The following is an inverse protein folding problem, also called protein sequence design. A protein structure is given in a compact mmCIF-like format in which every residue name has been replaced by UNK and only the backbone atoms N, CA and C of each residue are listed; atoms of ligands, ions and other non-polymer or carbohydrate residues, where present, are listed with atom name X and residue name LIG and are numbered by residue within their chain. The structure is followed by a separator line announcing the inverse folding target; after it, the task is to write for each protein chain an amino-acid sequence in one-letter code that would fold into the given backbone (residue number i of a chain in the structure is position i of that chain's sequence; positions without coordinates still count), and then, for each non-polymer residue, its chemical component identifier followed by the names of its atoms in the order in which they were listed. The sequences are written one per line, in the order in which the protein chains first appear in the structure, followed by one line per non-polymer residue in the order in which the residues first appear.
data_IF_037716703061
#
_entry.id   IF_037716703061
#
_cell.length_a   1.000
_cell.length_b   1.000
_cell.length_c   1.000
_cell.angle_alpha   90.00
_cell.angle_beta   90.00
_cell.angle_gamma   90.00
#
_symmetry.space_group_name_H-M   'P 1'
#
loop_
_entity.id
_entity.type
_entity.pdbx_description
1 polymer ?
#
# COMPACT_ATOMS: atom_id res chain seq x y z
N UNK A 1 51.49 -9.65 9.56
CA UNK A 1 51.93 -10.71 9.94
C UNK A 1 51.21 -11.63 8.78
N UNK A 2 51.79 -11.99 7.73
CA UNK A 2 51.20 -13.30 7.05
C UNK A 2 49.79 -12.92 6.20
N UNK A 3 50.14 -13.13 5.15
CA UNK A 3 49.29 -13.87 3.59
C UNK A 3 49.27 -15.06 4.11
N UNK A 4 48.19 -15.47 2.79
CA UNK A 4 48.18 -16.53 2.23
C UNK A 4 47.03 -17.09 1.45
N UNK A 5 47.03 -16.60 -0.14
CA UNK A 5 46.47 -17.19 -0.97
C UNK A 5 45.78 -18.23 -0.92
N UNK A 6 44.81 -18.58 -1.75
CA UNK A 6 44.52 -19.32 -2.83
C UNK A 6 42.94 -19.29 -3.63
N UNK A 7 43.06 -18.98 -5.06
CA UNK A 7 42.14 -18.97 -5.88
C UNK A 7 42.21 -20.48 -6.25
N UNK A 8 41.22 -21.42 -6.78
CA UNK A 8 40.86 -22.37 -7.88
C UNK A 8 39.01 -22.37 -8.13
N UNK A 9 39.03 -22.05 -9.24
CA UNK A 9 37.79 -22.32 -9.83
C UNK A 9 37.56 -23.51 -10.47
N UNK A 10 35.94 -24.03 -10.16
CA UNK A 10 35.63 -24.81 -11.11
C UNK A 10 33.50 -24.96 -11.64
N UNK A 11 33.28 -24.99 -12.44
CA UNK A 11 31.70 -25.36 -12.74
C UNK A 11 31.48 -26.37 -12.54
N UNK A 12 29.80 -26.41 -12.62
CA UNK A 12 29.00 -27.60 -12.07
C UNK A 12 29.25 -28.88 -12.88
N UNK A 13 28.44 -30.30 -12.41
CA UNK A 13 28.38 -31.44 -13.14
C UNK A 13 27.16 -32.16 -12.07
N UNK A 14 26.50 -32.42 -13.54
CA UNK A 14 24.73 -32.87 -13.72
C UNK A 14 24.70 -34.52 -13.45
N UNK A 15 24.22 -35.33 -12.29
CA UNK A 15 24.17 -36.62 -12.27
C UNK A 15 22.45 -36.74 -12.50
N UNK A 16 21.79 -37.04 -13.97
CA UNK A 16 20.88 -38.07 -14.23
C UNK A 16 21.11 -39.35 -13.64
N UNK A 17 19.93 -39.77 -12.89
CA UNK A 17 19.57 -41.60 -12.16
C UNK A 17 18.14 -42.10 -13.38
N UNK A 18 18.69 -42.36 -14.12
CA UNK A 18 17.68 -43.39 -15.20
C UNK A 18 17.77 -45.03 -14.61
N UNK A 19 16.90 -45.36 -13.92
CA UNK A 19 16.61 -46.60 -13.82
C UNK A 19 15.89 -47.21 -15.16
N UNK A 20 16.94 -48.01 -15.49
CA UNK A 20 16.27 -48.82 -17.06
C UNK A 20 16.04 -50.62 -16.36
N UNK A 21 14.08 -50.76 -16.91
CA UNK A 21 13.95 -52.25 -16.51
C UNK A 21 13.81 -53.22 -17.87
N UNK A 22 14.21 -54.85 -17.44
CA UNK A 22 14.26 -55.50 -17.87
C UNK A 22 13.23 -55.72 -18.90
N UNK A 23 13.03 -56.19 -20.15
CA UNK A 23 12.04 -56.73 -21.15
C UNK A 23 12.18 -56.30 -22.75
N UNK A 24 13.45 -56.51 -23.30
CA UNK A 24 13.87 -56.01 -24.64
C UNK A 24 12.92 -56.62 -25.40
N UNK A 25 11.86 -55.69 -25.98
CA UNK A 25 10.80 -55.79 -27.46
C UNK A 25 10.45 -54.65 -27.66
N UNK A 26 10.97 -54.60 -28.85
CA UNK A 26 10.40 -52.92 -29.77
C UNK A 26 9.29 -53.45 -30.55
N UNK A 27 8.06 -52.84 -30.20
CA UNK A 27 6.78 -52.94 -31.20
C UNK A 27 5.76 -51.47 -31.75
N UNK A 28 6.36 -51.24 -32.40
CA UNK A 28 5.77 -49.93 -33.25
C UNK A 28 4.20 -50.45 -33.38
N UNK A 29 3.51 -49.31 -33.45
CA UNK A 29 2.39 -49.01 -34.26
C UNK A 29 1.16 -48.09 -33.66
N UNK A 30 1.23 -47.34 -34.44
CA UNK A 30 -0.06 -46.40 -34.54
C UNK A 30 -1.32 -47.15 -35.55
N UNK A 31 -2.35 -46.31 -35.91
CA UNK A 31 -3.30 -45.19 -35.00
C UNK A 31 -4.62 -45.49 -35.13
N UNK A 32 -5.77 -44.89 -34.41
CA UNK A 32 -7.15 -44.70 -34.64
C UNK A 32 -8.27 -45.56 -34.20
N UNK A 33 -9.25 -45.46 -34.26
CA UNK A 33 -10.15 -44.26 -33.18
C UNK A 33 -11.32 -44.91 -33.12
N UNK A 34 -12.47 -43.88 -32.05
CA UNK A 34 -14.20 -44.84 -31.97
C UNK A 34 -14.12 -45.05 -30.73
N UNK A 35 -14.35 -44.87 -29.97
CA UNK A 35 -15.90 -44.05 -29.31
C UNK A 35 -17.28 -45.09 -29.04
N UNK A 36 -16.88 -45.16 -27.48
CA UNK A 36 -18.12 -45.52 -27.13
C UNK A 36 -19.29 -46.26 -26.08
N UNK A 37 -19.06 -46.34 -24.87
CA UNK A 37 -20.13 -46.35 -23.61
C UNK A 37 -20.19 -47.66 -22.38
N UNK A 38 -19.71 -46.26 -21.81
CA UNK A 38 -20.83 -47.44 -20.40
C UNK A 38 -20.55 -48.67 -19.49
N UNK A 39 -19.94 -48.35 -18.35
CA UNK A 39 -21.06 -48.53 -16.75
C UNK A 39 -19.99 -48.29 -15.97
N UNK A 40 -20.48 -47.82 -14.97
CA UNK A 40 -20.17 -47.43 -13.60
C UNK A 40 -19.31 -47.64 -12.08
N UNK A 41 -19.74 -46.63 -11.56
CA UNK A 41 -19.31 -47.29 -10.23
C UNK A 41 -17.31 -47.40 -9.69
N UNK A 42 -17.37 -46.29 -8.96
CA UNK A 42 -17.19 -46.17 -7.73
C UNK A 42 -16.04 -45.13 -6.67
N UNK A 43 -16.80 -43.96 -5.99
CA UNK A 43 -16.12 -43.26 -4.96
C UNK A 43 -14.90 -43.26 -4.69
N UNK A 44 -14.39 -41.93 -4.99
CA UNK A 44 -14.01 -41.32 -3.35
C UNK A 44 -13.22 -40.10 -3.85
N UNK A 45 -13.30 -39.04 -2.73
CA UNK A 45 -12.26 -38.20 -2.44
C UNK A 45 -11.51 -37.41 -3.37
N UNK A 46 -12.06 -35.93 -3.07
CA UNK A 46 -10.81 -35.00 -2.95
C UNK A 46 -12.16 -33.44 -2.40
N UNK A 47 -11.84 -33.75 -1.34
CA UNK A 47 -11.51 -32.40 -0.80
C UNK A 47 -11.42 -31.25 -1.31
N UNK A 48 -12.19 -29.81 -1.25
CA UNK A 48 -12.56 -28.67 -2.04
C UNK A 48 -11.30 -28.24 -1.03
N UNK A 49 -10.24 -27.23 -1.60
CA UNK A 49 -9.25 -26.49 -0.83
C UNK A 49 -9.86 -25.27 -1.50
N UNK A 50 -10.03 -24.25 -0.71
CA UNK A 50 -11.12 -23.31 -0.86
C UNK A 50 -9.61 -22.03 -0.50
N UNK A 51 -9.19 -22.26 -2.06
CA UNK A 51 -8.17 -21.05 -1.85
C UNK A 51 -8.22 -19.44 -2.00
N UNK A 52 -8.30 -19.44 -0.54
CA UNK A 52 -8.59 -17.56 -0.49
C UNK A 52 -8.28 -17.12 -1.21
N UNK A 53 -8.30 -16.36 -2.06
CA UNK A 53 -8.20 -15.37 -2.96
C UNK A 53 -7.72 -14.19 -2.38
N UNK A 54 -6.21 -13.96 -1.91
CA UNK A 54 -5.77 -12.34 -1.46
C UNK A 54 -5.99 -11.83 -2.64
N UNK A 55 -6.87 -10.80 -2.28
CA UNK A 55 -7.04 -10.03 -3.39
C UNK A 55 -5.98 -8.56 -3.25
N UNK A 56 -5.52 -8.59 -4.40
CA UNK A 56 -4.02 -7.98 -4.84
C UNK A 56 -4.94 -6.73 -5.33
N UNK A 57 -4.34 -5.24 -4.30
CA UNK A 57 -4.48 -4.50 -4.81
C UNK A 57 -4.75 -3.94 -6.38
N UNK A 58 -4.85 -3.26 -6.95
CA UNK A 58 -4.28 -2.54 -8.57
C UNK A 58 -2.81 -1.85 -8.08
N UNK A 59 -1.96 -2.96 -8.91
CA UNK A 59 -0.74 -1.67 -8.60
C UNK A 59 -0.40 -1.02 -9.73
N UNK A 60 -0.54 0.29 -9.27
CA UNK A 60 -0.39 1.55 -9.76
C UNK A 60 1.19 1.39 -10.61
N UNK A 61 1.51 2.14 -11.04
CA UNK A 61 2.65 1.99 -11.63
C UNK A 61 3.08 3.40 -11.27
N UNK A 62 2.12 4.15 -11.25
CA UNK A 62 3.44 5.56 -10.01
C UNK A 62 2.61 5.99 -8.81
N UNK A 63 3.36 6.66 -7.79
CA UNK A 63 3.12 6.68 -6.37
C UNK A 63 1.78 8.12 -6.71
N UNK A 64 2.20 9.09 -8.08
CA UNK A 64 1.36 9.95 -8.27
C UNK A 64 -0.30 9.60 -8.75
N UNK A 65 -0.29 8.97 -9.36
CA UNK A 65 -1.84 7.84 -10.19
C UNK A 65 -1.86 7.73 -8.62
N UNK A 66 -1.50 6.92 -7.69
CA UNK A 66 -2.06 6.78 -6.86
C UNK A 66 -2.93 7.49 -5.73
N UNK A 67 -2.19 8.70 -5.40
CA UNK A 67 -2.93 9.63 -4.72
C UNK A 67 -3.79 11.11 -5.01
N UNK A 68 -3.99 10.56 -6.57
CA UNK A 68 -5.06 11.21 -7.16
C UNK A 68 -6.32 11.13 -6.91
N UNK A 69 -6.49 9.63 -5.93
CA UNK A 69 -8.34 9.43 -5.88
C UNK A 69 -8.27 10.51 -4.32
N UNK A 70 -7.21 9.84 -3.34
CA UNK A 70 -7.71 10.78 -2.16
C UNK A 70 -6.95 12.28 -2.04
N UNK A 71 -6.50 12.76 -2.37
CA UNK A 71 -5.54 14.49 -2.58
C UNK A 71 -6.79 14.92 -3.33
N UNK A 72 -7.54 14.49 -4.70
CA UNK A 72 -7.70 14.79 -5.66
C UNK A 72 -9.42 15.06 -5.74
N UNK A 73 -9.76 13.99 -5.70
CA UNK A 73 -10.66 12.89 -5.94
C UNK A 73 -11.80 12.92 -5.45
N UNK A 74 -11.17 12.75 -3.95
CA UNK A 74 -12.49 12.52 -2.34
C UNK A 74 -12.37 13.74 -2.06
N UNK A 75 -11.99 14.85 -2.01
CA UNK A 75 -12.28 16.22 -1.15
C UNK A 75 -13.07 17.22 -2.70
N UNK A 76 -12.71 16.47 -3.54
CA UNK A 76 -13.94 17.16 -4.71
C UNK A 76 -14.81 16.83 -4.62
N UNK A 77 -15.27 15.02 -4.32
CA UNK A 77 -16.77 14.77 -4.16
C UNK A 77 -17.61 15.34 -2.92
N UNK A 78 -16.49 15.28 -1.97
CA UNK A 78 -16.95 15.99 -0.23
C UNK A 78 -17.60 17.38 -0.38
N UNK A 79 -17.21 18.08 -1.62
CA UNK A 79 -17.32 19.60 -2.19
C UNK A 79 -18.74 19.28 -2.90
N UNK A 80 -18.93 18.38 -3.88
CA UNK A 80 -20.27 18.50 -4.80
C UNK A 80 -21.25 18.12 -4.11
N UNK A 81 -20.82 17.23 -3.01
CA UNK A 81 -21.72 16.56 -2.66
C UNK A 81 -22.95 17.55 -1.00
N UNK A 82 -22.29 18.57 -1.11
CA UNK A 82 -22.73 20.03 -0.30
C UNK A 82 -24.18 20.72 -1.61
N UNK A 83 -23.71 20.32 -2.54
CA UNK A 83 -24.98 21.02 -3.65
C UNK A 83 -25.78 20.06 -4.02
N UNK A 84 -25.13 18.17 -4.18
CA UNK A 84 -26.00 17.61 -4.91
C UNK A 84 -25.56 15.89 -4.34
N UNK A 85 -26.27 15.66 -3.23
CA UNK A 85 -25.73 14.19 -2.65
C UNK A 85 -25.81 13.02 -3.94
N UNK A 86 -26.96 13.15 -4.53
CA UNK A 86 -26.94 12.47 -5.46
C UNK A 86 -25.80 12.45 -6.89
N UNK A 87 -25.52 13.34 -7.02
CA UNK A 87 -24.66 14.09 -8.11
C UNK A 87 -23.14 13.20 -7.25
N UNK A 88 -22.69 13.44 -6.27
CA UNK A 88 -21.73 12.79 -5.85
C UNK A 88 -21.37 11.51 -5.66
N UNK A 89 -22.83 10.97 -5.12
CA UNK A 89 -22.65 9.47 -5.09
C UNK A 89 -22.51 8.65 -6.58
N UNK A 90 -23.28 9.44 -7.76
CA UNK A 90 -23.00 8.84 -9.39
C UNK A 90 -21.40 8.92 -9.61
N UNK A 91 -21.14 9.69 -9.57
CA UNK A 91 -19.35 10.10 -9.91
C UNK A 91 -18.68 9.67 -8.91
N UNK A 92 -19.13 9.08 -7.52
CA UNK A 92 -18.12 8.49 -6.63
C UNK A 92 -18.12 7.02 -7.64
N UNK A 93 -19.27 6.36 -7.90
CA UNK A 93 -19.35 5.10 -8.33
C UNK A 93 -18.63 5.14 -10.29
N UNK A 94 -19.00 6.43 -10.29
CA UNK A 94 -18.16 6.22 -12.16
C UNK A 94 -16.37 5.90 -12.28
N UNK A 95 -15.99 7.02 -11.41
CA UNK A 95 -14.92 7.06 -11.27
C UNK A 95 -13.87 6.29 -10.41
N UNK A 96 -14.64 5.63 -9.53
CA UNK A 96 -13.80 4.54 -8.57
C UNK A 96 -13.84 3.11 -9.53
N UNK A 97 -15.71 2.99 -10.37
CA UNK A 97 -14.67 1.86 -11.10
C UNK A 97 -14.02 2.32 -12.71
N UNK A 98 -13.83 3.09 -12.85
CA UNK A 98 -12.70 3.59 -13.47
C UNK A 98 -11.75 3.67 -13.47
N UNK A 99 -10.98 3.95 -12.16
CA UNK A 99 -10.07 3.96 -11.53
C UNK A 99 -9.54 2.32 -11.35
N UNK A 100 -10.59 1.68 -10.41
CA UNK A 100 -10.28 0.45 -10.59
C UNK A 100 -10.10 -0.53 -11.61
N UNK A 101 -10.93 -0.27 -12.79
CA UNK A 101 -10.24 -1.25 -13.65
C UNK A 101 -9.09 -1.16 -14.89
N UNK A 102 -8.99 0.61 -14.47
CA UNK A 102 -7.07 0.89 -15.22
C UNK A 102 -7.11 1.73 -14.23
N UNK A 103 -5.69 1.10 -12.97
CA UNK A 103 -5.42 2.15 -12.26
C UNK A 103 -4.42 3.10 -13.05
N UNK A 104 -4.57 4.15 -12.94
CA UNK A 104 -3.86 5.73 -13.35
C UNK A 104 -4.61 5.95 -14.83
N UNK A 105 -6.05 5.83 -14.55
CA UNK A 105 -6.89 6.17 -15.56
C UNK A 105 -7.00 7.71 -14.99
N UNK A 106 -7.59 7.98 -13.81
CA UNK A 106 -7.49 9.72 -13.20
C UNK A 106 -6.46 10.44 -13.38
N UNK A 107 -5.18 9.59 -13.38
CA UNK A 107 -4.33 10.91 -13.49
C UNK A 107 -4.20 11.36 -15.04
N UNK A 108 -4.05 10.10 -15.73
CA UNK A 108 -4.15 10.41 -17.38
C UNK A 108 -5.81 11.87 -17.70
N UNK A 109 -6.64 11.57 -17.10
CA UNK A 109 -8.15 11.78 -17.15
C UNK A 109 -7.69 13.65 -16.78
N UNK A 110 -7.37 14.04 -15.58
CA UNK A 110 -6.91 15.06 -15.27
C UNK A 110 -5.84 15.84 -15.58
N UNK A 111 -5.12 15.31 -16.31
CA UNK A 111 -3.61 15.71 -17.37
C UNK A 111 -4.19 16.30 -18.25
N UNK A 112 -5.40 15.60 -19.03
CA UNK A 112 -6.07 16.11 -20.16
C UNK A 112 -7.20 17.32 -20.07
N UNK A 113 -7.48 17.47 -19.01
CA UNK A 113 -7.98 18.49 -18.65
C UNK A 113 -7.53 19.40 -18.13
N UNK A 114 -6.53 19.42 -17.54
CA UNK A 114 -5.01 20.61 -17.57
C UNK A 114 -4.36 20.88 -18.76
N UNK A 115 -4.21 19.89 -20.10
CA UNK A 115 -3.45 20.03 -20.78
C UNK A 115 -4.50 21.47 -21.62
N UNK A 116 -5.97 20.61 -21.77
CA UNK A 116 -7.11 21.09 -22.09
C UNK A 116 -7.03 22.71 -21.88
N UNK A 117 -6.96 23.37 -20.80
CA UNK A 117 -6.58 24.72 -20.01
C UNK A 117 -5.07 25.48 -20.53
N UNK A 118 -4.25 24.53 -21.10
CA UNK A 118 -3.25 24.83 -21.29
C UNK A 118 -1.76 24.68 -20.24
N UNK A 119 -2.00 23.94 -19.84
CA UNK A 119 -1.42 23.94 -18.28
C UNK A 119 -0.94 22.63 -18.36
N UNK A 120 0.46 22.59 -19.07
CA UNK A 120 0.97 21.38 -19.92
C UNK A 120 2.29 21.11 -18.91
N UNK A 121 3.12 21.65 -18.41
CA UNK A 121 4.71 21.63 -17.93
C UNK A 121 3.98 21.76 -16.40
N UNK A 122 2.92 20.65 -15.34
CA UNK A 122 3.10 20.94 -14.29
C UNK A 122 3.85 19.77 -13.74
N UNK A 123 4.47 19.50 -12.52
CA UNK A 123 4.72 18.43 -12.01
C UNK A 123 3.90 18.08 -10.89
N UNK A 124 3.21 16.95 -11.85
CA UNK A 124 2.15 16.65 -11.02
C UNK A 124 2.41 16.05 -9.48
N UNK A 125 3.45 15.18 -9.16
CA UNK A 125 4.00 15.01 -7.93
C UNK A 125 4.22 15.86 -6.90
N UNK A 126 4.69 17.40 -7.52
CA UNK A 126 4.79 18.43 -6.40
C UNK A 126 3.51 19.18 -6.42
N UNK A 127 2.43 19.12 -7.04
CA UNK A 127 1.76 20.16 -7.25
C UNK A 127 0.35 18.74 -5.67
N UNK A 128 0.56 17.98 -6.02
CA UNK A 128 0.11 16.76 -5.02
C UNK A 128 0.60 16.49 -3.59
N UNK A 129 2.01 16.82 -3.62
CA UNK A 129 2.86 17.57 -1.98
C UNK A 129 2.07 18.38 -1.96
N UNK A 130 2.10 19.32 -2.52
CA UNK A 130 1.51 20.95 -1.83
C UNK A 130 -0.13 21.10 -1.23
N UNK A 131 -0.67 20.08 -2.18
CA UNK A 131 -2.21 20.24 -1.77
C UNK A 131 -2.76 18.96 -0.72
N UNK A 132 -1.63 17.94 -0.72
CA UNK A 132 -1.70 17.35 0.35
C UNK A 132 -2.00 17.68 1.97
N UNK A 133 -1.23 19.25 1.94
CA UNK A 133 -1.28 19.98 3.34
C UNK A 133 -2.35 21.12 3.37
N UNK A 134 -3.57 21.10 2.25
CA UNK A 134 -4.96 21.81 2.39
C UNK A 134 -5.82 20.88 2.60
N UNK A 135 -5.56 19.29 2.53
CA UNK A 135 -6.78 18.47 3.12
C UNK A 135 -7.09 18.69 4.41
N UNK A 136 -8.38 18.93 4.65
CA UNK A 136 -8.56 19.17 6.62
C UNK A 136 -8.37 17.70 6.78
N UNK A 137 -7.86 17.67 8.44
CA UNK A 137 -7.89 16.40 8.94
C UNK A 137 -9.40 15.48 8.93
N UNK A 138 -10.26 16.00 9.25
CA UNK A 138 -11.86 15.46 8.93
C UNK A 138 -12.03 15.01 7.72
N UNK A 139 -11.07 15.75 6.49
CA UNK A 139 -11.88 14.68 5.20
C UNK A 139 -10.85 12.92 4.84
N UNK A 140 -9.60 13.39 6.09
CA UNK A 140 -8.66 12.50 6.46
C UNK A 140 -9.21 10.84 6.55
N UNK A 141 -8.76 10.00 6.11
CA UNK A 141 -8.94 8.29 6.50
C UNK A 141 -9.00 7.69 7.96
N UNK A 142 -9.44 9.07 9.14
CA UNK A 142 -9.46 8.50 10.25
C UNK A 142 -10.22 7.67 10.83
N UNK A 143 -9.26 6.52 11.92
CA UNK A 143 -10.04 5.84 12.66
C UNK A 143 -11.37 6.62 13.67
N UNK A 144 -12.45 5.68 13.88
CA UNK A 144 -13.74 6.46 14.69
C UNK A 144 -13.32 6.22 15.95
N UNK A 145 -12.64 5.34 16.63
CA UNK A 145 -12.57 4.70 17.95
C UNK A 145 -11.93 5.95 18.65
N UNK A 146 -12.30 6.24 19.94
CA UNK A 146 -12.15 7.09 20.64
C UNK A 146 -11.21 6.96 21.73
N UNK A 147 -10.81 5.90 21.76
CA UNK A 147 -9.53 5.58 22.47
C UNK A 147 -8.41 6.49 22.43
N UNK A 148 -7.75 6.58 23.14
CA UNK A 148 -6.32 7.73 23.01
C UNK A 148 -5.53 7.07 21.96
N UNK A 149 -4.35 6.07 21.67
CA UNK A 149 -4.21 5.64 21.18
C UNK A 149 -4.53 5.51 19.29
N UNK A 150 -5.95 5.37 19.38
CA UNK A 150 -6.83 5.73 17.69
C UNK A 150 -6.61 7.04 17.53
N UNK A 151 -6.55 8.37 18.62
CA UNK A 151 -7.00 9.92 18.63
C UNK A 151 -5.46 10.11 18.47
N UNK A 152 -4.34 9.51 19.19
CA UNK A 152 -2.68 9.58 18.84
C UNK A 152 -2.83 9.47 17.63
N UNK A 153 -2.74 8.13 16.56
CA UNK A 153 -2.77 7.61 15.47
C UNK A 153 -3.15 8.68 14.60
N UNK A 154 -4.27 9.25 14.38
CA UNK A 154 -4.80 10.18 13.43
C UNK A 154 -3.65 11.29 13.73
N UNK A 155 -3.57 11.95 15.28
CA UNK A 155 -2.83 12.96 14.89
C UNK A 155 -1.07 13.01 13.99
N UNK A 156 -0.97 12.11 14.71
CA UNK A 156 0.80 11.28 14.14
C UNK A 156 0.75 11.71 12.21
N UNK A 157 -0.24 10.87 11.97
CA UNK A 157 -0.11 10.72 10.00
C UNK A 157 -0.48 11.80 9.88
N UNK A 158 -1.49 12.72 10.34
CA UNK A 158 -1.88 14.22 9.60
C UNK A 158 -0.41 14.80 9.83
N UNK A 159 0.23 14.99 11.12
CA UNK A 159 1.66 15.60 11.32
C UNK A 159 2.32 15.18 10.09
N UNK A 160 2.65 13.96 9.75
CA UNK A 160 3.97 13.26 9.41
C UNK A 160 3.41 13.88 8.21
N UNK A 161 2.04 14.00 7.14
CA UNK A 161 1.88 14.09 5.91
C UNK A 161 2.22 15.76 6.20
N UNK A 162 1.62 16.61 6.79
CA UNK A 162 1.92 17.58 6.91
C UNK A 162 2.94 18.05 7.08
N UNK A 163 3.64 17.76 7.20
CA UNK A 163 5.69 17.98 7.11
C UNK A 163 6.42 17.35 5.86
N UNK A 164 5.85 16.07 5.62
CA UNK A 164 5.85 15.76 4.00
C UNK A 164 5.54 16.88 2.46
N UNK A 165 4.06 17.29 3.17
CA UNK A 165 3.78 18.29 1.77
C UNK A 165 4.53 19.63 1.86
N UNK A 166 5.25 19.56 2.96
CA UNK A 166 6.37 20.81 2.62
C UNK A 166 8.05 21.03 1.57
N UNK A 167 7.90 19.73 1.66
CA UNK A 167 9.18 19.49 0.73
C UNK A 167 9.28 20.25 -0.56
N UNK A 168 8.45 20.39 -1.21
CA UNK A 168 8.97 21.33 -2.40
C UNK A 168 9.01 22.82 -1.99
N UNK A 169 8.67 23.43 -0.87
CA UNK A 169 9.01 24.45 -0.44
C UNK A 169 10.66 24.89 -0.24
N UNK A 170 10.57 23.76 0.90
CA UNK A 170 11.74 23.83 1.53
C UNK A 170 12.84 22.98 0.52
N UNK A 171 13.11 22.30 -0.24
CA UNK A 171 13.92 21.87 -1.20
C UNK A 171 14.79 22.63 -1.26
N UNK A 172 14.86 23.68 -1.57
CA UNK A 172 16.19 24.50 -2.29
C UNK A 172 16.75 25.10 -0.93
N UNK A 173 16.46 25.45 -0.11
CA UNK A 173 16.73 26.30 1.00
C UNK A 173 17.17 24.88 1.94
N UNK A 174 18.60 24.94 1.80
CA UNK A 174 19.79 23.76 2.88
C UNK A 174 19.63 23.80 4.43
N UNK A 175 18.87 24.80 5.15
CA UNK A 175 19.34 24.65 6.30
C UNK A 175 17.54 24.24 6.63
N UNK A 176 16.31 25.06 6.06
CA UNK A 176 15.23 24.92 6.52
C UNK A 176 14.79 23.34 5.99
N UNK A 177 15.34 22.44 4.92
CA UNK A 177 15.50 21.29 4.52
C UNK A 177 15.72 20.23 5.12
N UNK A 178 17.40 20.64 5.86
CA UNK A 178 17.85 19.41 7.03
C UNK A 178 16.93 19.86 8.37
N UNK A 179 16.01 21.20 8.84
CA UNK A 179 15.68 21.02 9.71
C UNK A 179 14.11 20.06 9.75
N UNK A 180 13.82 20.21 8.49
CA UNK A 180 12.37 19.54 7.71
C UNK A 180 12.91 18.01 8.19
N UNK A 181 14.01 17.25 7.73
CA UNK A 181 14.28 15.96 7.41
C UNK A 181 14.20 15.83 9.27
N UNK A 182 14.89 16.25 9.81
CA UNK A 182 14.73 15.74 11.17
C UNK A 182 13.17 15.85 11.86
N UNK A 183 12.48 17.15 11.47
CA UNK A 183 11.34 16.40 11.75
C UNK A 183 10.41 15.36 11.54
N UNK A 184 10.67 15.23 10.04
CA UNK A 184 10.47 13.92 9.42
C UNK A 184 10.56 12.61 10.17
N UNK A 185 11.78 12.38 10.17
CA UNK A 185 12.30 11.27 11.09
C UNK A 185 11.81 11.31 12.08
N UNK A 186 11.87 12.27 13.10
CA UNK A 186 10.83 12.79 14.51
C UNK A 186 9.52 12.00 14.45
N UNK A 187 8.57 12.35 13.39
CA UNK A 187 7.30 11.82 13.35
C UNK A 187 7.25 10.90 12.60
N UNK A 188 8.10 10.21 11.86
CA UNK A 188 7.75 8.42 11.53
C UNK A 188 8.27 7.75 12.36
N UNK A 189 8.89 7.90 14.04
CA UNK A 189 9.39 7.45 14.75
C UNK A 189 7.87 7.35 15.76
N UNK A 190 7.28 8.57 15.81
CA UNK A 190 6.35 8.27 16.47
C UNK A 190 4.86 8.08 16.42
N UNK A 191 4.51 7.97 14.89
CA UNK A 191 3.87 7.22 14.10
C UNK A 191 3.83 5.52 13.98
N UNK A 192 5.42 5.58 13.89
CA UNK A 192 5.47 4.02 14.37
C UNK A 192 5.38 3.15 15.57
N UNK A 193 5.44 3.86 16.83
CA UNK A 193 5.46 3.75 18.05
C UNK A 193 3.97 3.67 18.39
N UNK A 194 3.26 4.65 17.68
CA UNK A 194 1.90 4.40 18.01
C UNK A 194 1.41 3.13 16.90
N UNK A 195 1.64 2.46 15.92
CA UNK A 195 1.34 1.34 15.65
C UNK A 195 1.79 0.10 16.26
N UNK A 196 2.59 0.27 17.18
CA UNK A 196 3.43 -0.64 17.62
C UNK A 196 2.25 -0.78 19.32
N UNK A 197 1.77 0.49 19.68
CA UNK A 197 1.09 0.54 21.05
C UNK A 197 -0.33 -0.17 20.61
N UNK A 198 -1.20 0.06 19.40
CA UNK A 198 -2.30 -0.41 18.74
C UNK A 198 -2.27 -1.69 18.74
N UNK A 199 -1.11 -2.32 17.89
CA UNK A 199 -0.75 -3.43 17.75
C UNK A 199 -0.61 -4.13 19.02
N UNK A 200 -0.04 -3.91 20.05
CA UNK A 200 0.77 -4.67 21.30
C UNK A 200 1.88 -5.30 20.85
N UNK A 201 2.75 -5.04 19.82
CA UNK A 201 4.18 -5.39 19.55
C UNK A 201 5.19 -4.88 20.70
N UNK A 202 4.63 -3.97 21.18
CA UNK A 202 5.50 -3.69 22.14
C UNK A 202 5.57 -4.38 23.63
N UNK A 203 6.60 -5.88 23.44
CA UNK A 203 6.39 -6.76 24.29
C UNK A 203 6.71 -6.12 25.88
N UNK A 204 5.98 -6.59 26.73
CA UNK A 204 5.79 -6.28 27.87
C UNK A 204 6.50 -7.39 27.93
N UNK A 205 7.85 -7.48 28.18
CA UNK A 205 8.89 -8.32 28.72
C UNK A 205 8.76 -8.47 30.60
N UNK A 206 7.82 -7.43 31.01
CA UNK A 206 8.02 -7.53 32.50
C UNK A 206 6.24 -7.73 32.62
N UNK A 207 6.58 -8.59 33.71
CA UNK A 207 5.09 -8.98 34.38
C UNK A 207 4.38 -8.07 35.56
N UNK A 208 3.64 -7.42 35.14
CA UNK A 208 2.96 -6.12 36.31
C UNK A 208 2.35 -5.61 35.74
N UNK A 209 0.64 -5.66 36.39
CA UNK A 209 -0.31 -4.68 36.23
C UNK A 209 -0.93 -4.70 34.48
N UNK A 210 -2.14 -5.09 34.28
CA UNK A 210 -3.12 -5.25 33.71
C UNK A 210 -3.82 -3.56 33.34
N UNK A 211 -3.04 -3.13 31.72
CA UNK A 211 -4.07 -2.66 30.92
C UNK A 211 -2.86 -2.65 29.60
N UNK A 212 -2.51 -3.52 29.12
CA UNK A 212 -1.72 -3.37 27.47
C UNK A 212 -2.01 -4.39 26.87
N UNK A 213 -3.07 -5.21 26.75
CA UNK A 213 -3.46 -5.66 25.50
C UNK A 213 -3.80 -5.06 24.28
N UNK A 214 -2.92 -5.22 23.29
CA UNK A 214 -2.95 -4.82 21.88
C UNK A 214 -4.61 -4.79 21.61
N UNK A 215 -5.15 -3.85 20.16
CA UNK A 215 -6.65 -3.24 20.43
C UNK A 215 -7.01 -4.29 19.38
N UNK A 216 -6.20 -5.41 18.48
CA UNK A 216 -6.46 -5.79 17.22
C UNK A 216 -6.92 -7.28 18.18
N UNK A 217 -7.76 -7.97 17.72
CA UNK A 217 -8.71 -8.43 17.94
C UNK A 217 -8.56 -10.48 17.34
N UNK A 218 -8.24 -10.04 15.90
CA UNK A 218 -7.59 -11.21 14.76
C UNK A 218 -6.59 -11.18 13.89
N UNK A 219 -6.33 -12.45 13.67
CA UNK A 219 -4.66 -12.90 13.56
C UNK A 219 -4.57 -11.96 12.44
N UNK A 220 -5.62 -12.31 11.24
CA UNK A 220 -5.71 -11.81 9.78
C UNK A 220 -5.20 -10.08 10.19
N UNK A 221 -5.90 -8.97 10.75
CA UNK A 221 -5.89 -8.27 11.31
C UNK A 221 -4.19 -7.13 11.45
N UNK A 222 -3.88 -8.13 12.62
CA UNK A 222 -2.39 -7.61 12.81
C UNK A 222 -1.55 -7.91 12.01
N UNK A 223 -1.65 -9.24 10.97
CA UNK A 223 -0.89 -9.51 10.15
C UNK A 223 -0.81 -8.32 8.97
N UNK A 224 -2.45 -8.09 8.80
CA UNK A 224 -2.28 -6.89 7.53
C UNK A 224 -1.30 -5.65 8.00
N UNK A 225 -1.75 -5.56 9.44
CA UNK A 225 -1.21 -4.11 10.07
C UNK A 225 0.86 -4.07 9.98
N UNK A 226 1.23 -5.70 10.44
CA UNK A 226 2.77 -5.42 10.65
C UNK A 226 3.10 -5.42 8.88
N UNK A 227 2.15 -6.24 7.96
CA UNK A 227 2.87 -5.92 6.35
C UNK A 227 2.91 -4.66 5.95
N UNK A 228 1.79 -3.63 6.04
CA UNK A 228 1.95 -2.44 5.86
C UNK A 228 3.03 -1.54 6.90
N UNK A 229 3.30 -1.63 7.73
CA UNK A 229 3.99 -1.46 8.73
C UNK A 229 5.45 -1.73 8.21
N UNK A 230 5.82 -2.78 7.60
CA UNK A 230 6.90 -3.50 6.89
C UNK A 230 7.41 -2.30 5.86
N UNK A 231 6.44 -1.87 4.81
CA UNK A 231 6.14 -1.78 3.81
C UNK A 231 6.34 0.05 4.26
N UNK A 232 5.93 0.75 5.12
CA UNK A 232 6.88 1.93 5.65
C UNK A 232 8.12 2.20 6.03
N UNK A 233 8.20 1.16 6.95
CA UNK A 233 10.27 0.82 6.67
C UNK A 233 10.73 1.41 5.96
N UNK A 234 10.31 0.42 5.11
CA UNK A 234 10.91 0.05 3.32
C UNK A 234 10.98 1.52 3.11
N UNK A 235 9.64 1.64 2.49
CA UNK A 235 9.64 3.62 2.06
C UNK A 235 10.41 4.55 2.63
N UNK A 236 10.11 4.48 3.80
CA UNK A 236 11.17 5.75 5.25
C UNK A 236 12.26 4.82 5.04
N UNK A 237 13.22 4.07 4.55
CA UNK A 237 14.74 3.73 4.17
C UNK A 237 14.95 4.12 2.80
N UNK A 238 14.47 3.97 1.64
CA UNK A 238 14.64 4.08 0.56
C UNK A 238 14.45 5.97 0.83
N UNK A 239 13.45 6.77 1.30
CA UNK A 239 12.96 7.86 1.28
C UNK A 239 14.89 8.63 1.53
N UNK A 240 15.31 7.66 3.16
CA UNK A 240 16.47 8.38 3.43
C UNK A 240 17.55 8.01 2.32
N UNK A 241 17.40 6.91 1.48
CA UNK A 241 18.58 7.19 0.78
C UNK A 241 18.31 7.80 -0.62
N UNK A 242 17.28 7.99 -1.27
CA UNK A 242 16.86 9.31 -2.07
C UNK A 242 17.61 10.47 -1.58
N UNK A 243 17.55 10.90 -0.11
CA UNK A 243 18.37 11.92 0.15
C UNK A 243 19.41 12.22 0.27
N UNK A 244 20.33 11.36 0.86
CA UNK A 244 21.87 11.07 0.14
C UNK A 244 22.17 11.38 -1.24
N UNK A 245 21.54 10.99 -2.11
CA UNK A 245 21.66 10.70 -3.45
C UNK A 245 21.57 11.79 -4.09
N UNK A 246 20.19 12.67 -3.57
CA UNK A 246 20.04 14.31 -3.84
C UNK A 246 20.83 15.23 -3.37
N UNK A 247 21.47 15.15 -2.43
CA UNK A 247 22.37 16.09 -1.68
C UNK A 247 23.83 15.85 -2.26
N UNK A 248 24.10 14.73 -3.23
CA UNK A 248 24.89 14.11 -4.51
C UNK A 248 25.25 14.47 -5.64
N UNK A 249 24.00 14.62 -6.07
CA UNK A 249 23.15 14.59 -7.51
C UNK A 249 22.94 15.78 -7.80
N UNK A 250 21.53 16.34 -6.59
CA UNK A 250 20.75 17.35 -7.09
C UNK A 250 19.42 17.02 -7.53
N UNK A 251 18.96 15.58 -7.72
CA UNK A 251 17.63 14.98 -8.53
C UNK A 251 16.40 15.20 -7.50
N UNK A 252 16.06 16.54 -7.61
CA UNK A 252 14.89 17.25 -7.00
C UNK A 252 13.35 16.36 -7.07
N UNK A 253 13.36 15.11 -8.60
CA UNK A 253 12.14 14.97 -8.57
C UNK A 253 12.12 13.11 -7.92
N UNK A 254 13.14 12.86 -7.52
CA UNK A 254 13.48 11.52 -6.66
C UNK A 254 13.03 11.71 -5.41
N UNK A 255 13.26 12.86 -4.78
CA UNK A 255 13.04 13.23 -3.48
C UNK A 255 10.97 13.81 -3.47
N UNK A 256 10.78 14.01 -4.56
CA UNK A 256 9.77 14.51 -4.53
C UNK A 256 8.28 13.38 -4.44
N UNK A 257 8.99 11.94 -5.27
CA UNK A 257 7.96 10.88 -5.35
C UNK A 257 8.59 10.11 -4.09
N UNK A 258 9.61 9.93 -3.52
CA UNK A 258 10.20 8.94 -2.51
C UNK A 258 8.99 9.74 -1.27
N UNK A 259 8.98 10.95 -1.36
CA UNK A 259 8.53 11.80 -0.03
C UNK A 259 6.55 11.55 -0.55
N UNK A 260 6.31 11.65 -1.89
CA UNK A 260 4.74 10.85 -2.25
C UNK A 260 4.68 9.54 -1.38
N UNK A 261 5.59 8.94 -1.66
CA UNK A 261 5.23 7.47 -1.52
C UNK A 261 5.09 6.97 -0.11
N UNK A 262 5.50 8.39 1.02
CA UNK A 262 5.76 8.39 2.26
C UNK A 262 4.18 8.38 2.52
N UNK A 263 3.84 9.48 1.69
CA UNK A 263 2.20 9.83 2.21
C UNK A 263 1.19 8.64 1.99
N UNK A 264 1.34 7.87 0.65
CA UNK A 264 0.82 6.73 0.21
C UNK A 264 0.38 5.84 1.14
N UNK A 265 1.79 4.96 1.86
CA UNK A 265 2.59 4.03 2.86
C UNK A 265 1.53 4.77 4.29
N UNK A 266 1.60 6.21 4.70
CA UNK A 266 0.87 6.32 5.83
C UNK A 266 -0.85 5.98 6.13
N UNK A 267 -1.08 6.54 4.17
CA UNK A 267 -2.49 6.44 4.40
C UNK A 267 -2.71 4.83 4.34
N UNK A 268 -2.29 3.57 3.71
CA UNK A 268 -2.65 2.52 3.57
C UNK A 268 -2.29 2.25 4.87
N UNK A 269 -1.69 2.38 6.17
CA UNK A 269 -1.65 2.09 7.49
C UNK A 269 -2.88 2.36 8.16
N UNK A 270 -2.72 3.93 7.85
CA UNK A 270 -4.33 4.69 8.75
C UNK A 270 -5.79 3.58 7.95
N UNK A 271 -5.33 3.43 6.86
CA UNK A 271 -7.00 2.88 6.21
C UNK A 271 -7.08 1.61 7.20
N UNK A 272 -5.73 0.87 6.97
CA UNK A 272 -5.90 -0.62 7.65
C UNK A 272 -6.06 -0.89 9.07
N UNK A 273 -5.84 0.05 10.10
CA UNK A 273 -5.55 0.31 11.30
C UNK A 273 -7.86 0.61 11.11
N UNK A 274 -8.28 1.49 10.32
CA UNK A 274 -9.14 2.01 10.30
C UNK A 274 -10.34 0.33 10.12
N UNK A 275 -9.79 -0.30 9.28
CA UNK A 275 -10.75 -1.50 8.57
C UNK A 275 -10.79 -2.35 9.78
N UNK A 276 -9.35 -2.99 10.17
CA UNK A 276 -9.58 -3.81 11.48
C UNK A 276 -10.09 -3.51 12.44
N UNK A 277 -10.45 -2.35 13.20
CA UNK A 277 -10.61 -1.46 15.02
C UNK A 277 -11.69 -0.91 14.29
N UNK A 278 -12.23 0.16 13.06
CA UNK A 278 -13.63 0.97 13.28
C UNK A 278 -14.55 0.19 13.38
N UNK A 279 -15.72 0.41 14.73
CA UNK A 279 -16.97 -0.45 14.57
C UNK A 279 -17.51 -0.64 13.31
N UNK A 280 -18.05 -2.18 12.81
CA UNK A 280 -18.97 -2.61 11.86
C UNK A 280 -20.45 -1.51 12.05
N UNK A 281 -20.49 -0.54 11.45
CA UNK A 281 -21.57 0.42 11.71
C UNK A 281 -22.73 -0.66 11.16
N UNK A 282 -23.51 -1.01 11.77
CA UNK A 282 -25.06 -1.09 11.01
C UNK A 282 -25.99 -0.84 10.71
N UNK A 283 -25.69 0.68 11.01
CA UNK A 283 -26.65 1.81 10.45
C UNK A 283 -25.78 2.69 9.08
N UNK A 284 -26.99 1.66 8.11
CA UNK A 284 -27.22 2.07 6.77
C UNK A 284 -27.34 3.67 6.76
N UNK A 285 -26.34 4.72 6.68
CA UNK A 285 -26.20 5.81 5.83
C UNK A 285 -25.24 5.53 5.09
N UNK A 286 -25.01 6.25 3.83
CA UNK A 286 -24.89 5.86 2.20
C UNK A 286 -23.05 6.37 2.24
N UNK A 287 -23.09 6.57 3.27
CA UNK A 287 -21.65 6.84 3.79
C UNK A 287 -20.22 5.79 4.15
N UNK A 288 -20.93 4.39 3.97
CA UNK A 288 -20.75 3.11 4.48
C UNK A 288 -20.22 2.25 2.91
N UNK A 289 -21.78 1.98 2.50
CA UNK A 289 -21.69 1.76 1.17
C UNK A 289 -20.25 2.25 -0.05
N UNK A 290 -19.45 3.45 0.48
CA UNK A 290 -18.60 4.27 0.30
C UNK A 290 -17.10 3.52 0.31
N UNK A 291 -16.96 2.63 1.54
CA UNK A 291 -16.23 1.75 1.48
C UNK A 291 -15.90 0.26 0.85
N UNK A 292 -17.12 0.32 0.76
CA UNK A 292 -17.01 -1.61 0.00
C UNK A 292 -17.09 -1.75 -1.35
N UNK A 293 -16.98 -0.44 -2.36
CA UNK A 293 -17.23 -0.55 -3.78
C UNK A 293 -15.62 -0.43 -4.19
N UNK A 294 -14.21 -0.10 -3.53
CA UNK A 294 -13.32 -1.03 -3.65
C UNK A 294 -12.90 -1.81 -3.00
N UNK A 295 -13.50 -3.64 -2.78
CA UNK A 295 -13.13 -4.64 -2.93
C UNK A 295 -13.40 -5.44 -4.05
#
# INVERSE_FOLDING_TARGET
MIMNNKIVSSEPSSNHHYHRNNNGNMIVHHPHSTSNHTNNNNNNEQSSSSTTMVTQYPRYSSVTAALIWPIIVRPLLCKIQKHSQQAAVVLLKALGKCEHRRPGFLLEFITEILATRNIISMNMTEALLRMQSQIPEFEEQRCRRQEEPFQELNRRTFALKKILSRIPDVLYDRQVFLETIRKIASAIKKLLDCVNDITGSNGSSSSSSSSSGGFIQTYQDKRSIEQRKREFIKDSKNFSQTLKEYFKHGDSSSVLQSAAQLILATNAIQKTIKISCDPRDQTSSAIHQLNNITK
#
